data_IF_768411286057
#
_entry.id   IF_768411286057
#
_cell.length_a   1.000
_cell.length_b   1.000
_cell.length_c   1.000
_cell.angle_alpha   90.00
_cell.angle_beta   90.00
_cell.angle_gamma   90.00
#
_symmetry.space_group_name_H-M   'P 1'
#
loop_
_entity.id
_entity.type
_entity.pdbx_description
1 polymer ?
#
# COMPACT_ATOMS: atom_id res chain seq x y z
N UNK A 1 -34.21 33.48 -74.06
CA UNK A 1 -35.19 33.06 -72.67
C UNK A 1 -34.70 32.35 -71.98
N UNK A 2 -33.87 30.98 -72.78
CA UNK A 2 -33.28 30.08 -71.86
C UNK A 2 -31.97 30.11 -70.48
N UNK A 3 -31.56 31.37 -70.65
CA UNK A 3 -30.58 31.65 -69.37
C UNK A 3 -31.66 32.13 -68.30
N UNK A 4 -32.28 32.20 -67.75
CA UNK A 4 -32.77 32.97 -66.69
C UNK A 4 -33.44 32.12 -65.81
N UNK A 5 -33.86 31.00 -66.93
CA UNK A 5 -34.87 29.77 -66.43
C UNK A 5 -33.54 28.61 -65.79
N UNK A 6 -32.61 28.92 -65.92
CA UNK A 6 -31.17 27.74 -65.38
C UNK A 6 -31.08 28.78 -64.03
N UNK A 7 -30.88 29.96 -63.95
CA UNK A 7 -30.76 30.52 -63.05
C UNK A 7 -31.62 30.84 -61.88
N UNK A 8 -33.23 30.81 -62.23
CA UNK A 8 -33.98 30.47 -61.26
C UNK A 8 -34.02 29.02 -60.90
N UNK A 9 -33.67 27.56 -61.38
CA UNK A 9 -33.83 26.37 -60.97
C UNK A 9 -32.88 26.37 -60.09
N UNK A 10 -31.78 27.16 -60.13
CA UNK A 10 -30.43 27.22 -59.39
C UNK A 10 -30.74 27.48 -58.19
N UNK A 11 -31.35 28.96 -57.94
CA UNK A 11 -32.06 29.58 -57.05
C UNK A 11 -32.97 28.70 -56.01
N UNK A 12 -33.64 27.80 -56.88
CA UNK A 12 -34.89 26.98 -56.21
C UNK A 12 -34.12 25.80 -55.83
N UNK A 13 -33.56 25.20 -56.11
CA UNK A 13 -32.18 24.10 -55.53
C UNK A 13 -31.42 24.89 -54.44
N UNK A 14 -30.99 25.32 -54.38
CA UNK A 14 -30.23 26.09 -53.16
C UNK A 14 -31.22 26.38 -52.11
N UNK A 15 -32.53 27.22 -52.29
CA UNK A 15 -33.25 26.88 -51.61
C UNK A 15 -33.94 25.85 -50.72
N UNK A 16 -33.86 24.98 -51.57
CA UNK A 16 -34.56 23.64 -51.28
C UNK A 16 -33.38 22.67 -50.42
N UNK A 17 -32.17 23.20 -50.42
CA UNK A 17 -31.07 22.61 -49.97
C UNK A 17 -31.07 23.19 -48.88
N UNK A 18 -31.43 23.92 -48.16
CA UNK A 18 -31.34 24.79 -47.12
C UNK A 18 -32.54 24.59 -46.50
N UNK A 19 -33.51 24.37 -46.85
CA UNK A 19 -34.87 23.88 -46.35
C UNK A 19 -34.84 22.67 -45.45
N UNK A 20 -33.76 21.46 -46.00
CA UNK A 20 -33.89 20.23 -45.00
C UNK A 20 -32.46 20.64 -44.17
N UNK A 21 -32.50 21.32 -43.69
CA UNK A 21 -30.91 21.30 -42.98
C UNK A 21 -32.23 21.64 -41.53
N UNK A 22 -32.00 20.34 -40.94
CA UNK A 22 -32.32 19.63 -39.32
C UNK A 22 -31.33 20.40 -38.32
N UNK A 23 -31.62 21.31 -37.22
CA UNK A 23 -30.05 21.08 -35.82
C UNK A 23 -29.70 19.97 -36.42
N UNK A 24 -28.31 19.32 -36.31
CA UNK A 24 -27.97 18.31 -36.02
C UNK A 24 -28.24 18.52 -34.09
N UNK A 25 -28.62 16.92 -33.47
CA UNK A 25 -28.29 17.10 -32.60
C UNK A 25 -27.24 16.59 -32.00
N UNK A 26 -26.95 16.33 -31.09
CA UNK A 26 -25.65 15.72 -30.58
C UNK A 26 -25.84 14.21 -30.52
N UNK A 27 -24.38 13.40 -30.98
CA UNK A 27 -24.56 12.33 -31.15
C UNK A 27 -24.86 11.41 -30.08
N UNK A 28 -26.01 10.35 -29.43
CA UNK A 28 -26.11 9.90 -28.17
C UNK A 28 -24.62 9.63 -27.94
N UNK A 29 -24.47 9.16 -26.47
CA UNK A 29 -23.66 9.25 -25.73
C UNK A 29 -21.83 9.95 -25.29
N UNK A 30 -22.36 11.09 -26.35
CA UNK A 30 -21.14 12.05 -26.17
C UNK A 30 -20.65 12.72 -24.79
N UNK A 31 -22.04 12.34 -23.89
CA UNK A 31 -21.89 13.24 -22.31
C UNK A 31 -20.91 11.81 -21.57
N UNK A 32 -21.26 10.90 -21.85
CA UNK A 32 -21.03 9.79 -21.35
C UNK A 32 -19.65 9.30 -21.86
N UNK A 33 -18.92 9.47 -22.83
CA UNK A 33 -17.60 9.86 -23.48
C UNK A 33 -17.04 10.64 -22.76
N UNK A 34 -16.97 11.74 -22.32
CA UNK A 34 -16.56 13.04 -21.75
C UNK A 34 -16.33 12.17 -20.43
N UNK A 35 -17.26 11.99 -19.68
CA UNK A 35 -17.61 11.71 -18.19
C UNK A 35 -16.45 10.62 -18.19
N UNK A 36 -17.10 9.43 -18.67
CA UNK A 36 -15.79 8.47 -18.75
C UNK A 36 -14.24 8.80 -18.58
N UNK A 37 -13.85 9.75 -19.85
CA UNK A 37 -12.79 10.20 -19.36
C UNK A 37 -12.14 10.87 -18.44
N UNK A 38 -12.75 11.90 -18.22
CA UNK A 38 -12.72 12.67 -16.83
C UNK A 38 -12.05 12.25 -15.35
N UNK A 39 -13.25 10.72 -15.06
CA UNK A 39 -13.66 9.86 -14.26
C UNK A 39 -12.15 9.11 -14.12
N UNK A 40 -12.13 8.46 -15.05
CA UNK A 40 -10.33 7.77 -15.35
C UNK A 40 -9.56 8.08 -14.61
N UNK A 41 -9.02 9.58 -14.96
CA UNK A 41 -7.78 10.59 -14.74
C UNK A 41 -7.70 10.67 -13.36
N UNK A 42 -9.26 11.19 -12.81
CA UNK A 42 -9.23 11.54 -11.50
C UNK A 42 -8.94 10.06 -10.62
N UNK A 43 -9.43 9.01 -10.88
CA UNK A 43 -8.95 7.75 -10.02
C UNK A 43 -7.83 7.30 -10.25
N UNK A 44 -7.01 7.68 -11.42
CA UNK A 44 -5.81 7.18 -11.77
C UNK A 44 -4.99 6.99 -10.31
N UNK A 45 -5.05 8.61 -9.83
CA UNK A 45 -4.17 9.60 -9.34
C UNK A 45 -4.22 8.75 -7.93
N UNK A 46 -5.61 8.81 -7.39
CA UNK A 46 -5.76 8.75 -6.07
C UNK A 46 -5.96 7.34 -5.67
N UNK A 47 -5.92 6.18 -7.07
CA UNK A 47 -6.19 4.79 -6.86
C UNK A 47 -4.03 4.46 -6.39
N UNK A 48 -3.24 4.87 -7.54
CA UNK A 48 -1.82 4.66 -7.30
C UNK A 48 -1.51 5.21 -5.82
N UNK A 49 -1.60 6.31 -5.48
CA UNK A 49 -1.59 6.59 -4.12
C UNK A 49 -2.17 5.65 -3.44
N UNK A 50 -3.30 5.08 -3.38
CA UNK A 50 -4.17 4.43 -2.52
C UNK A 50 -2.81 3.16 -2.26
N UNK A 51 -2.16 2.75 -3.46
CA UNK A 51 -1.78 1.15 -3.62
C UNK A 51 -0.44 1.46 -3.14
N UNK A 52 0.59 2.77 -3.34
CA UNK A 52 1.50 2.54 -2.74
C UNK A 52 1.09 2.95 -1.20
N UNK A 53 0.63 3.57 -0.72
CA UNK A 53 0.67 3.55 1.01
C UNK A 53 -0.29 2.31 1.35
N UNK A 54 -0.59 1.63 1.19
CA UNK A 54 -1.71 0.25 1.60
C UNK A 54 -0.51 -0.76 1.58
N UNK A 55 0.48 -1.06 0.76
CA UNK A 55 1.60 -1.52 0.63
C UNK A 55 2.36 -1.91 2.30
N UNK A 56 2.72 -0.52 2.23
CA UNK A 56 3.97 -0.73 3.20
C UNK A 56 2.76 -0.57 4.74
N UNK A 57 1.83 -0.06 4.62
CA UNK A 57 0.78 -0.04 5.64
C UNK A 57 0.65 -1.45 6.38
N UNK A 58 0.35 -2.43 5.37
CA UNK A 58 -0.13 -3.59 5.36
C UNK A 58 1.18 -4.41 6.71
N UNK A 59 2.34 -4.31 6.17
CA UNK A 59 3.59 -4.67 6.32
C UNK A 59 3.72 -4.56 7.97
N UNK A 60 4.29 -2.40 8.08
CA UNK A 60 4.04 -1.97 9.24
C UNK A 60 3.15 -2.47 10.23
N UNK A 61 1.94 -2.83 9.92
CA UNK A 61 0.70 -3.00 10.97
C UNK A 61 0.85 -4.79 11.60
N UNK A 62 1.59 -5.33 10.40
CA UNK A 62 1.94 -6.98 10.83
C UNK A 62 3.05 -6.99 11.78
N UNK A 63 3.93 -6.20 11.42
CA UNK A 63 5.20 -5.71 12.22
C UNK A 63 5.03 -5.43 13.56
N UNK A 64 4.38 -4.21 13.68
CA UNK A 64 3.43 -4.03 14.78
C UNK A 64 3.36 -5.02 15.87
N UNK A 65 1.69 -5.70 14.95
CA UNK A 65 1.11 -6.31 15.91
C UNK A 65 1.84 -8.35 16.58
N UNK A 66 3.46 -8.14 15.33
CA UNK A 66 3.82 -9.42 16.19
C UNK A 66 4.91 -8.79 17.93
N UNK A 67 5.11 -7.29 17.02
CA UNK A 67 6.09 -6.72 18.24
C UNK A 67 5.22 -6.73 19.77
N UNK A 68 3.80 -6.36 19.53
CA UNK A 68 2.79 -6.13 20.53
C UNK A 68 2.33 -7.58 21.16
N UNK A 69 2.45 -8.39 20.97
CA UNK A 69 1.79 -9.61 20.88
C UNK A 69 3.26 -10.41 21.98
N UNK A 70 4.26 -10.33 21.26
CA UNK A 70 5.56 -10.31 21.87
C UNK A 70 6.01 -9.68 22.88
N UNK A 71 5.64 -8.47 23.53
CA UNK A 71 5.67 -7.41 24.62
C UNK A 71 4.65 -7.57 25.52
N UNK A 72 3.47 -8.14 24.95
CA UNK A 72 2.34 -8.64 25.90
C UNK A 72 2.39 -9.60 26.49
N UNK A 73 3.31 -10.71 25.68
CA UNK A 73 3.61 -12.11 26.42
C UNK A 73 4.17 -11.69 27.52
N UNK A 74 6.07 -10.46 27.51
CA UNK A 74 7.09 -10.47 28.39
C UNK A 74 5.97 -9.88 29.81
N UNK A 75 5.00 -9.13 29.23
CA UNK A 75 4.48 -8.28 30.73
C UNK A 75 3.74 -8.97 31.28
N UNK A 76 3.03 -10.03 30.77
CA UNK A 76 1.91 -11.01 31.28
C UNK A 76 3.10 -12.01 32.61
N UNK A 77 3.73 -12.25 32.13
CA UNK A 77 5.19 -13.06 32.64
C UNK A 77 5.94 -11.95 33.64
N UNK A 78 6.31 -10.87 33.32
CA UNK A 78 6.56 -10.10 34.52
C UNK A 78 5.54 -9.89 35.57
N UNK A 79 3.98 -9.71 35.12
CA UNK A 79 3.13 -9.64 36.62
C UNK A 79 3.47 -10.89 37.16
N UNK A 80 3.78 -12.01 36.77
CA UNK A 80 3.82 -13.33 37.55
C UNK A 80 5.43 -13.46 37.72
N UNK A 81 6.27 -12.64 37.20
CA UNK A 81 7.73 -12.49 37.77
C UNK A 81 8.23 -11.13 38.24
N UNK A 82 7.90 -10.89 39.51
CA UNK A 82 8.83 -10.27 40.05
C UNK A 82 9.20 -11.41 41.03
N UNK A 83 10.45 -12.12 40.20
CA UNK A 83 11.64 -13.54 40.77
C UNK A 83 12.16 -14.00 39.87
N UNK A 84 12.48 -13.24 38.50
CA UNK A 84 13.75 -13.81 37.38
C UNK A 84 14.58 -12.47 36.85
N UNK A 85 14.75 -11.35 37.37
CA UNK A 85 15.66 -10.53 37.19
C UNK A 85 17.04 -10.30 38.22
N UNK A 86 17.68 -11.56 38.03
CA UNK A 86 19.07 -12.05 38.74
C UNK A 86 19.30 -13.47 38.61
N UNK A 87 20.12 -13.32 37.72
CA UNK A 87 20.65 -14.63 37.06
C UNK A 87 21.47 -14.40 35.42
N UNK A 88 21.69 -13.16 35.53
CA UNK A 88 23.14 -13.17 34.62
C UNK A 88 24.22 -13.64 35.41
N UNK A 89 24.79 -14.70 35.25
CA UNK A 89 26.77 -14.98 34.63
C UNK A 89 26.82 -15.96 34.91
N UNK A 90 27.91 -16.76 34.22
CA UNK A 90 28.71 -18.10 33.93
C UNK A 90 27.76 -18.74 33.28
N UNK A 91 28.59 -19.65 32.03
CA UNK A 91 28.62 -21.04 31.62
C UNK A 91 29.17 -20.54 30.54
N UNK A 92 30.26 -19.65 30.45
CA UNK A 92 31.15 -19.61 29.29
C UNK A 92 32.33 -20.47 29.73
N UNK A 93 32.38 -21.88 28.51
CA UNK A 93 33.85 -23.00 28.76
C UNK A 93 34.81 -22.62 29.31
N UNK A 94 35.58 -22.51 30.42
CA UNK A 94 37.04 -22.62 30.75
C UNK A 94 37.48 -22.88 32.17
N UNK A 95 37.48 -24.49 32.49
CA UNK A 95 37.65 -24.39 33.99
C UNK A 95 38.05 -26.45 33.74
N UNK A 96 38.72 -26.52 32.65
CA UNK A 96 39.86 -27.81 31.78
C UNK A 96 41.31 -27.48 32.12
N UNK A 97 41.42 -26.53 32.70
CA UNK A 97 43.28 -26.34 32.79
C UNK A 97 43.52 -25.56 34.14
N UNK A 98 43.68 -26.20 35.53
CA UNK A 98 44.53 -25.39 36.08
C UNK A 98 44.75 -26.13 37.19
N UNK A 99 45.15 -27.38 37.16
CA UNK A 99 46.15 -28.71 37.52
C UNK A 99 47.23 -28.01 38.25
N UNK A 100 47.47 -27.36 40.06
CA UNK A 100 48.01 -26.74 40.20
C UNK A 100 48.38 -27.94 42.16
N UNK A 101 49.00 -29.38 42.23
CA UNK A 101 49.46 -29.85 43.26
C UNK A 101 50.11 -29.10 44.39
N UNK A 102 49.62 -28.93 45.61
CA UNK A 102 50.51 -29.05 46.37
C UNK A 102 49.63 -29.26 47.77
N UNK A 103 49.26 -30.48 48.15
CA UNK A 103 50.37 -31.27 49.45
C UNK A 103 49.47 -31.58 50.40
N UNK A 104 49.00 -33.21 50.51
CA UNK A 104 48.66 -33.19 52.23
C UNK A 104 49.58 -33.39 52.83
N UNK A 105 49.99 -32.80 54.25
CA UNK A 105 50.99 -32.98 54.71
C UNK A 105 50.01 -32.59 56.46
N UNK A 106 49.33 -33.91 57.09
CA UNK A 106 49.64 -33.63 58.19
C UNK A 106 49.91 -33.28 59.49
N UNK A 107 49.50 -33.00 60.81
CA UNK A 107 48.76 -34.34 61.07
C UNK A 107 48.46 -34.01 62.38
N UNK A 108 47.57 -35.24 62.84
CA UNK A 108 46.24 -35.07 64.43
C UNK A 108 47.27 -35.14 65.37
N UNK A 109 46.48 -34.66 66.47
CA UNK A 109 46.41 -34.83 68.05
C UNK A 109 47.48 -33.94 69.16
N UNK A 110 46.99 -33.85 69.85
CA UNK A 110 45.46 -34.05 71.00
C UNK A 110 45.03 -32.73 71.22
#
# INVERSE_FOLDING_TARGET
>A
MKNKEDINQKIDAAFNSLNNIKRASPKPYLLTRINARLDKEVKSIWETIAIYISRPLVMVLGLCLIIIINVSVILTNKSSSISAAERSVSSVDDEENNVTFATIDNADIP
#
